data_IF_852196337686
#
_entry.id   IF_852196337686
#
_cell.length_a   1.000
_cell.length_b   1.000
_cell.length_c   1.000
_cell.angle_alpha   90.00
_cell.angle_beta   90.00
_cell.angle_gamma   90.00
#
_symmetry.space_group_name_H-M   'P 1'
#
loop_
_entity.id
_entity.type
_entity.pdbx_description
1 polymer ?
#
# COMPACT_ATOMS: atom_id res chain seq x y z
N UNK A 1 11.46 -2.59 25.64
CA UNK A 1 12.19 -1.60 24.66
C UNK A 1 11.47 -0.72 25.32
N UNK A 2 12.31 0.19 25.01
CA UNK A 2 12.04 1.77 25.55
C UNK A 2 11.06 2.73 24.36
N UNK A 3 10.08 3.20 24.98
CA UNK A 3 9.48 4.48 24.01
C UNK A 3 9.60 4.77 22.89
N UNK A 4 10.92 5.20 22.80
CA UNK A 4 11.31 5.79 21.91
C UNK A 4 11.51 5.11 20.31
N UNK A 5 12.22 3.79 20.66
CA UNK A 5 12.39 2.49 19.50
C UNK A 5 11.70 2.14 19.15
N UNK A 6 10.36 2.08 20.05
CA UNK A 6 8.58 1.52 19.44
C UNK A 6 8.30 3.04 18.57
N UNK A 7 8.71 3.68 18.85
CA UNK A 7 7.77 5.24 18.13
C UNK A 7 8.62 5.41 16.45
N UNK A 8 10.09 4.70 16.65
CA UNK A 8 11.37 4.74 15.47
C UNK A 8 10.98 3.63 14.62
N UNK A 9 10.61 2.16 15.31
CA UNK A 9 9.91 1.68 14.40
C UNK A 9 8.82 2.00 13.92
N UNK A 10 7.33 2.21 14.38
CA UNK A 10 6.65 2.52 13.95
C UNK A 10 6.18 4.07 12.67
N UNK A 11 7.42 4.75 12.79
CA UNK A 11 7.40 5.25 11.72
C UNK A 11 8.34 4.75 10.53
N UNK A 12 9.31 4.10 10.45
CA UNK A 12 9.72 3.22 9.77
C UNK A 12 8.30 2.49 8.85
N UNK A 13 7.81 1.75 9.38
CA UNK A 13 7.04 0.79 8.88
C UNK A 13 5.93 2.06 8.04
N UNK A 14 5.63 3.19 8.55
CA UNK A 14 4.59 4.11 8.18
C UNK A 14 5.16 4.34 6.85
N UNK A 15 6.24 4.65 7.07
CA UNK A 15 7.42 5.26 5.68
C UNK A 15 7.42 4.05 4.50
N UNK A 16 7.48 3.24 5.21
CA UNK A 16 7.85 1.36 3.62
C UNK A 16 6.37 1.71 3.42
N UNK A 17 5.18 1.64 3.96
CA UNK A 17 3.84 1.27 4.00
C UNK A 17 3.43 2.39 2.78
N UNK A 18 3.71 3.77 3.15
CA UNK A 18 3.83 4.47 1.79
C UNK A 18 4.42 4.68 0.54
N UNK A 19 5.74 4.22 0.67
CA UNK A 19 6.34 4.58 -0.30
C UNK A 19 5.98 2.97 -0.75
N UNK A 20 6.22 1.87 -0.42
CA UNK A 20 5.03 1.33 -1.12
C UNK A 20 4.26 1.08 -2.40
N UNK A 21 2.98 1.92 -1.03
CA UNK A 21 1.66 2.15 -1.48
C UNK A 21 2.04 3.11 -2.96
N UNK A 22 2.82 4.40 -3.07
CA UNK A 22 3.38 4.91 -3.98
C UNK A 22 3.47 4.92 -5.31
N UNK A 23 4.70 3.70 -5.06
CA UNK A 23 5.41 2.62 -5.92
C UNK A 23 4.02 1.36 -6.95
N UNK A 24 3.33 0.30 -5.85
CA UNK A 24 2.66 0.02 -6.58
C UNK A 24 0.97 0.74 -6.91
N UNK A 25 1.25 2.02 -7.05
CA UNK A 25 0.34 2.71 -6.96
C UNK A 25 -0.06 3.04 -8.27
N UNK A 26 -0.79 2.16 -9.63
CA UNK A 26 -0.67 2.64 -11.03
C UNK A 26 -0.85 4.10 -11.75
N UNK A 27 -1.37 4.53 -10.94
CA UNK A 27 -2.16 5.69 -11.40
C UNK A 27 -0.66 6.97 -12.03
N UNK A 28 0.29 6.76 -11.82
CA UNK A 28 1.25 7.83 -12.35
C UNK A 28 1.61 7.30 -13.63
N UNK A 29 1.54 6.10 -14.19
CA UNK A 29 2.20 5.47 -15.26
C UNK A 29 1.03 5.62 -15.90
N UNK A 30 -0.38 5.86 -15.32
CA UNK A 30 -1.39 5.57 -16.23
C UNK A 30 -2.05 7.05 -17.03
N UNK A 31 -1.79 7.95 -16.03
CA UNK A 31 -1.36 9.67 -16.64
C UNK A 31 -0.20 9.89 -18.04
N UNK A 32 0.89 9.12 -17.75
CA UNK A 32 1.95 9.62 -18.58
C UNK A 32 2.44 8.28 -19.69
N UNK A 33 1.57 7.33 -19.72
CA UNK A 33 1.38 6.48 -20.92
C UNK A 33 0.74 6.88 -21.65
N UNK A 34 0.69 7.06 -23.08
CA UNK A 34 -0.13 7.80 -23.70
C UNK A 34 -1.47 6.65 -24.69
N UNK A 35 -0.10 5.53 -24.83
CA UNK A 35 -0.54 4.27 -25.65
C UNK A 35 -1.20 2.92 -24.73
N UNK A 36 -1.67 3.39 -23.72
CA UNK A 36 -2.50 2.27 -22.46
C UNK A 36 -3.88 1.97 -23.26
N UNK A 37 -4.39 1.07 -24.19
CA UNK A 37 -5.77 0.94 -24.63
C UNK A 37 -6.47 0.92 -23.01
N UNK A 38 -8.04 1.31 -23.57
CA UNK A 38 -9.07 1.28 -22.46
C UNK A 38 -9.26 -0.38 -22.06
N UNK A 39 -9.19 -1.26 -22.86
CA UNK A 39 -9.42 -2.68 -22.22
C UNK A 39 -8.12 -3.08 -21.46
N UNK A 40 -6.74 -2.71 -21.44
CA UNK A 40 -6.09 -2.63 -20.56
C UNK A 40 -6.31 -1.92 -19.56
N UNK A 41 -7.16 -0.82 -19.10
CA UNK A 41 -7.09 0.03 -18.31
C UNK A 41 -8.10 -1.21 -17.07
N UNK A 42 -9.67 -1.27 -18.20
CA UNK A 42 -10.41 -2.29 -17.62
C UNK A 42 -9.78 -3.78 -17.07
N UNK A 43 -8.70 -4.17 -17.41
CA UNK A 43 -7.36 -5.46 -16.94
C UNK A 43 -6.92 -5.16 -15.50
N UNK A 44 -6.18 -4.00 -15.79
CA UNK A 44 -5.31 -3.63 -14.83
C UNK A 44 -5.57 -2.78 -13.11
N UNK A 45 -6.82 -2.22 -13.96
CA UNK A 45 -7.83 -1.06 -12.36
C UNK A 45 -7.90 -2.28 -11.87
N UNK A 46 -8.73 -3.57 -11.65
CA UNK A 46 -9.33 -4.26 -10.80
C UNK A 46 -7.92 -5.37 -10.24
N UNK A 47 -7.05 -5.82 -10.91
CA UNK A 47 -6.08 -6.15 -10.53
C UNK A 47 -5.44 -5.39 -9.03
N UNK A 48 -5.19 -4.14 -9.67
CA UNK A 48 -4.58 -3.54 -8.33
C UNK A 48 -5.35 -3.11 -7.28
N UNK A 49 -6.75 -3.26 -7.44
CA UNK A 49 -7.59 -3.30 -6.68
C UNK A 49 -7.55 -4.47 -5.58
N UNK A 50 -7.34 -5.64 -6.35
CA UNK A 50 -8.02 -7.11 -5.47
C UNK A 50 -6.06 -6.93 -4.92
N UNK A 51 -4.89 -6.80 -5.27
CA UNK A 51 -3.49 -6.95 -4.81
C UNK A 51 -3.46 -5.93 -3.69
N UNK A 52 -4.36 -4.67 -3.99
CA UNK A 52 -4.08 -3.91 -2.59
C UNK A 52 -4.92 -4.44 -1.48
N UNK A 53 -5.81 -5.01 -1.58
CA UNK A 53 -6.89 -5.44 -0.57
C UNK A 53 -5.66 -6.01 1.10
N UNK A 54 -4.76 -6.59 0.46
CA UNK A 54 -4.08 -7.28 2.16
C UNK A 54 -3.64 -6.56 2.75
N UNK A 55 -2.97 -5.51 2.11
CA UNK A 55 -1.64 -4.65 2.45
C UNK A 55 -3.36 -3.41 3.69
N UNK A 56 -4.25 -3.50 2.58
CA UNK A 56 -5.31 -2.47 3.58
C UNK A 56 -5.55 -3.00 5.10
N UNK A 57 -6.33 -4.62 5.02
CA UNK A 57 -6.04 -4.95 5.72
C UNK A 57 -5.66 -5.18 6.92
N UNK A 58 -4.17 -5.42 6.53
CA UNK A 58 -3.16 -5.29 7.20
C UNK A 58 -2.81 -4.26 7.96
N UNK A 59 -2.71 -3.00 7.32
CA UNK A 59 -2.75 -1.61 7.68
C UNK A 59 -4.49 -1.83 8.87
N UNK A 60 -4.96 -1.71 9.10
CA UNK A 60 -6.51 -1.76 9.35
C UNK A 60 -6.42 -2.65 11.09
N UNK A 61 -6.16 -3.77 10.30
CA UNK A 61 -5.50 -4.79 11.58
C UNK A 61 -4.23 -4.15 12.84
N UNK A 62 -3.16 -3.87 11.82
CA UNK A 62 -2.36 -3.28 12.94
C UNK A 62 -2.64 -2.03 13.90
N UNK A 63 -3.95 -1.38 13.32
CA UNK A 63 -4.49 -0.14 13.51
C UNK A 63 -5.48 -0.49 15.15
N UNK A 64 -6.53 -0.94 14.51
CA UNK A 64 -7.07 -2.02 15.73
C UNK A 64 -6.33 -3.02 16.71
N UNK A 65 -6.34 -4.04 16.34
CA UNK A 65 -5.48 -4.96 17.22
C UNK A 65 -3.96 -5.46 16.62
N UNK A 66 -2.81 -4.30 17.05
CA UNK A 66 -1.54 -4.67 16.73
C UNK A 66 -0.93 -5.80 17.55
N UNK A 67 -0.98 -6.90 18.26
CA UNK A 67 -1.02 -7.61 18.85
C UNK A 67 -1.41 -9.22 18.07
N UNK A 68 -2.35 -9.12 17.21
CA UNK A 68 -3.08 -9.91 15.95
C UNK A 68 -2.06 -9.73 15.03
N UNK A 69 -0.96 -9.13 14.46
CA UNK A 69 -0.12 -8.96 13.27
C UNK A 69 1.12 -8.67 13.71
N UNK A 70 1.85 -9.06 14.78
CA UNK A 70 3.51 -9.44 15.54
C UNK A 70 3.92 -10.48 15.47
#
# INVERSE_FOLDING_TARGET
MAKKEKKKMRTTIIVLASIWFVVTLPLPWLIYSPDISQQQLFGILPIIGFISIPFVALGIAWTLKPELTT
#
